data_IF_878364661787
#
_entry.id   IF_878364661787
#
_cell.length_a   1.000
_cell.length_b   1.000
_cell.length_c   1.000
_cell.angle_alpha   90.00
_cell.angle_beta   90.00
_cell.angle_gamma   90.00
#
_symmetry.space_group_name_H-M   'P 1'
#
loop_
_entity.id
_entity.type
_entity.pdbx_description
1 polymer ?
#
# COMPACT_ATOMS: atom_id res chain seq x y z
N UNK A 1 -3.33 4.60 16.33
CA UNK A 1 -4.84 4.47 16.46
C UNK A 1 -5.62 4.18 17.26
N UNK A 2 -6.58 4.86 17.89
CA UNK A 2 -7.78 5.09 18.64
C UNK A 2 -9.04 3.89 18.15
N UNK A 3 -9.59 3.42 19.16
CA UNK A 3 -10.57 2.61 19.03
C UNK A 3 -12.16 2.21 20.10
N UNK A 4 -13.10 2.19 20.14
CA UNK A 4 -14.12 2.30 20.88
C UNK A 4 -15.14 0.99 20.77
N UNK A 5 -15.12 0.27 22.42
CA UNK A 5 -15.50 -1.08 22.01
C UNK A 5 -16.80 -0.94 22.04
N UNK A 6 -17.75 -1.24 21.38
CA UNK A 6 -19.21 -1.59 20.71
C UNK A 6 -20.16 -2.29 21.33
N UNK A 7 -19.19 -3.80 21.51
CA UNK A 7 -20.14 -4.45 22.94
C UNK A 7 -20.13 -4.39 24.33
N UNK A 8 -20.51 -4.84 24.80
CA UNK A 8 -21.15 -4.80 26.47
C UNK A 8 -20.30 -4.96 27.27
N UNK A 9 -19.79 -6.03 26.94
CA UNK A 9 -17.86 -6.62 26.79
C UNK A 9 -17.25 -7.50 26.18
N UNK A 10 -16.40 -6.73 26.18
CA UNK A 10 -15.38 -7.74 24.94
C UNK A 10 -14.06 -8.10 25.95
N UNK A 11 -13.41 -9.39 25.73
CA UNK A 11 -12.56 -10.01 25.96
C UNK A 11 -11.30 -9.94 25.77
N UNK A 12 -10.65 -9.89 26.23
CA UNK A 12 -9.02 -9.41 26.27
C UNK A 12 -8.35 -10.39 26.34
N UNK A 13 -7.66 -11.06 25.16
CA UNK A 13 -6.90 -12.21 25.21
C UNK A 13 -5.68 -11.98 24.81
N UNK A 14 -4.93 -13.32 25.61
CA UNK A 14 -3.72 -13.57 25.07
C UNK A 14 -2.81 -13.86 23.80
N UNK A 15 -3.64 -14.36 23.04
CA UNK A 15 -3.49 -14.51 21.54
C UNK A 15 -4.61 -13.81 21.00
N UNK A 16 -4.33 -13.90 19.70
CA UNK A 16 -4.92 -12.91 18.26
C UNK A 16 -5.68 -14.40 18.20
N UNK A 17 -6.55 -15.19 19.16
CA UNK A 17 -7.83 -16.70 18.74
C UNK A 17 -8.60 -16.69 19.65
N UNK A 18 -9.78 -17.02 18.97
CA UNK A 18 -10.67 -18.07 20.17
C UNK A 18 -10.30 -18.79 21.01
N UNK A 19 -9.07 -19.66 20.81
CA UNK A 19 -8.34 -20.46 22.12
C UNK A 19 -7.92 -19.48 22.84
N UNK A 20 -7.32 -18.26 22.94
CA UNK A 20 -6.70 -17.80 23.06
C UNK A 20 -7.07 -17.40 24.68
N UNK A 21 -6.53 -17.56 25.63
CA UNK A 21 -6.46 -17.57 27.07
C UNK A 21 -7.38 -15.92 27.41
N UNK A 22 -8.10 -15.89 27.93
CA UNK A 22 -8.72 -14.46 28.45
C UNK A 22 -8.06 -13.83 29.67
N UNK A 23 -7.43 -12.85 29.40
CA UNK A 23 -7.00 -12.00 30.49
C UNK A 23 -7.90 -10.91 31.45
N UNK A 24 -8.93 -10.62 30.22
CA UNK A 24 -9.37 -9.37 31.05
C UNK A 24 -10.89 -9.29 30.09
N UNK A 25 -11.24 -8.15 30.78
CA UNK A 25 -12.96 -7.85 29.53
C UNK A 25 -12.88 -6.10 29.51
N UNK A 26 -13.45 -5.86 28.40
CA UNK A 26 -13.25 -4.10 28.14
C UNK A 26 -14.95 -3.75 28.20
N UNK A 27 -15.29 -3.04 28.83
CA UNK A 27 -16.90 -2.37 28.67
C UNK A 27 -17.01 -1.80 27.55
N UNK A 28 -18.14 -1.50 27.02
CA UNK A 28 -18.65 -0.66 26.01
C UNK A 28 -18.16 0.94 26.11
N UNK A 29 -17.86 1.73 25.01
CA UNK A 29 -17.27 3.07 25.37
C UNK A 29 -15.82 2.66 26.18
N UNK A 30 -15.19 1.75 25.85
CA UNK A 30 -13.66 2.26 26.56
C UNK A 30 -13.42 2.79 25.15
N UNK A 31 -12.46 3.27 25.12
CA UNK A 31 -11.64 3.84 24.13
C UNK A 31 -10.14 3.25 24.43
N UNK A 32 -9.53 2.36 23.26
CA UNK A 32 -8.54 2.07 23.32
C UNK A 32 -7.04 2.54 22.52
N UNK A 33 -6.22 2.21 22.82
CA UNK A 33 -5.32 2.65 22.01
C UNK A 33 -4.85 1.36 21.27
N UNK A 34 -4.93 1.18 19.84
CA UNK A 34 -4.64 0.31 18.78
C UNK A 34 -3.37 0.30 18.40
N UNK A 35 -2.50 -0.90 18.57
CA UNK A 35 -0.99 -1.33 18.53
C UNK A 35 -1.12 -1.73 16.59
N UNK A 36 -1.80 -2.57 16.73
CA UNK A 36 -1.75 -3.10 15.36
C UNK A 36 -3.35 -3.57 15.24
N UNK A 37 -3.73 -4.16 14.11
CA UNK A 37 -4.95 -5.20 13.55
C UNK A 37 -4.35 -6.19 12.48
N UNK A 38 -4.49 -7.26 12.63
CA UNK A 38 -4.20 -8.52 11.50
C UNK A 38 -5.35 -9.41 11.54
N UNK A 39 -5.69 -9.93 10.70
CA UNK A 39 -6.20 -11.25 11.02
C UNK A 39 -7.99 -10.95 12.01
N UNK A 40 -8.65 -9.78 11.91
CA UNK A 40 -9.83 -9.31 12.40
C UNK A 40 -9.42 -9.37 14.44
N UNK A 41 -8.30 -9.55 14.90
CA UNK A 41 -7.61 -8.94 15.73
C UNK A 41 -7.20 -7.97 15.93
N UNK A 42 -7.50 -6.94 17.00
CA UNK A 42 -6.30 -5.52 17.09
C UNK A 42 -5.28 -5.79 18.33
N UNK A 43 -4.39 -5.78 18.39
CA UNK A 43 -3.49 -5.18 19.68
C UNK A 43 -3.62 -4.33 20.17
N UNK A 44 -3.65 -4.41 21.34
CA UNK A 44 -3.62 -3.12 22.10
C UNK A 44 -2.98 -3.16 23.66
N UNK A 45 -2.89 -2.19 24.10
CA UNK A 45 -1.75 -2.01 25.21
C UNK A 45 -2.03 -2.64 26.55
N UNK A 46 -1.45 -3.87 27.09
CA UNK A 46 -1.72 -4.19 28.72
C UNK A 46 -1.15 -3.68 29.13
N UNK A 47 -2.60 -3.18 29.69
CA UNK A 47 -2.43 -1.97 31.01
C UNK A 47 -3.11 -2.27 32.89
N UNK A 48 -2.23 -2.07 33.68
CA UNK A 48 -2.22 -2.48 35.23
C UNK A 48 -2.63 -0.93 35.70
N UNK A 49 -3.83 -0.61 36.37
CA UNK A 49 -4.15 0.66 37.10
C UNK A 49 -3.73 2.36 36.28
N UNK A 50 -4.02 1.74 34.53
CA UNK A 50 -3.71 2.55 33.75
C UNK A 50 -2.47 3.33 32.77
N UNK A 51 -1.48 2.61 33.82
CA UNK A 51 0.26 2.14 33.35
C UNK A 51 0.03 1.06 32.11
N UNK A 52 0.85 1.17 31.15
CA UNK A 52 0.59 0.45 29.88
C UNK A 52 2.05 -0.36 30.67
N UNK A 53 2.12 -1.68 30.74
CA UNK A 53 3.11 -2.96 30.78
C UNK A 53 4.24 -2.59 29.75
N UNK A 54 5.38 -2.98 30.63
CA UNK A 54 6.29 -3.40 29.13
C UNK A 54 7.37 -4.48 29.51
N UNK A 55 7.98 -4.75 28.26
CA UNK A 55 9.24 -5.65 28.43
C UNK A 55 10.15 -4.90 29.31
N UNK A 56 11.03 -5.43 30.02
CA UNK A 56 12.03 -5.30 31.02
C UNK A 56 12.93 -3.72 30.39
N UNK A 57 13.55 -3.23 31.77
CA UNK A 57 13.72 -1.66 31.11
C UNK A 57 15.17 -1.80 29.78
N UNK A 58 15.69 -2.51 29.49
CA UNK A 58 16.28 -2.42 28.81
C UNK A 58 15.66 -3.42 27.25
N UNK A 59 14.54 -3.56 26.99
CA UNK A 59 14.24 -4.43 25.76
C UNK A 59 13.14 -3.74 24.91
N UNK A 60 12.46 -2.87 25.64
CA UNK A 60 11.53 -2.06 24.75
C UNK A 60 10.63 -0.57 25.22
N UNK A 61 10.62 0.28 24.69
CA UNK A 61 10.01 1.33 25.27
C UNK A 61 8.24 1.03 24.57
N UNK A 62 8.15 0.06 23.83
CA UNK A 62 6.75 -0.27 23.54
C UNK A 62 5.36 -1.27 24.57
N UNK A 63 4.71 -1.16 24.57
CA UNK A 63 3.71 -1.91 25.45
C UNK A 63 4.10 -2.91 25.66
N UNK A 64 3.41 -4.45 26.22
CA UNK A 64 3.06 -5.87 26.05
C UNK A 64 1.55 -5.10 25.52
N UNK A 65 1.79 -6.33 24.40
CA UNK A 65 0.45 -6.43 23.59
C UNK A 65 -0.66 -7.57 23.83
N UNK A 66 -1.80 -7.21 24.11
CA UNK A 66 -3.22 -8.37 24.30
C UNK A 66 -4.29 -8.01 22.90
N UNK A 67 -5.04 -8.98 22.64
CA UNK A 67 -5.75 -9.11 21.36
C UNK A 67 -6.89 -9.12 21.91
N UNK A 68 -7.80 -8.19 21.26
CA UNK A 68 -9.32 -7.82 20.88
C UNK A 68 -9.63 -8.29 19.31
N UNK A 69 -10.83 -8.45 19.23
CA UNK A 69 -11.53 -9.22 18.08
C UNK A 69 -12.16 -7.56 17.43
N UNK A 70 -11.39 -7.53 16.17
CA UNK A 70 -11.87 -6.00 15.61
C UNK A 70 -13.62 -5.92 15.36
N UNK A 71 -14.11 -7.14 15.18
CA UNK A 71 -15.74 -7.67 15.17
C UNK A 71 -16.58 -6.23 16.32
N UNK A 72 -15.92 -6.19 17.33
CA UNK A 72 -16.15 -5.12 18.14
C UNK A 72 -15.64 -4.04 19.16
N UNK A 73 -14.72 -3.11 17.58
CA UNK A 73 -14.30 -2.13 17.72
C UNK A 73 -14.81 -1.17 16.77
N UNK A 74 -15.35 -0.24 17.13
CA UNK A 74 -15.41 1.06 16.23
C UNK A 74 -13.81 1.80 15.82
N UNK A 75 -13.34 2.13 15.09
CA UNK A 75 -12.00 2.67 14.99
C UNK A 75 -13.01 3.99 14.73
N UNK A 76 -11.52 4.95 15.66
CA UNK A 76 -11.90 6.30 15.48
C UNK A 76 -11.25 6.47 13.60
N UNK A 77 -12.08 6.72 13.16
CA UNK A 77 -11.86 7.69 11.72
C UNK A 77 -10.52 9.11 11.78
N UNK A 78 -9.35 8.13 11.51
CA UNK A 78 -8.76 10.06 11.00
C UNK A 78 -10.14 11.02 10.30
N UNK A 79 -9.89 11.91 10.69
CA UNK A 79 -10.43 12.84 10.18
C UNK A 79 -9.92 12.49 8.71
N UNK A 80 -11.38 13.07 7.77
CA UNK A 80 -11.31 12.79 6.41
C UNK A 80 -9.97 13.99 6.00
N UNK A 81 -9.49 13.66 5.51
CA UNK A 81 -7.57 14.30 4.39
C UNK A 81 -8.85 15.71 4.32
N UNK A 82 -8.95 16.63 4.73
CA UNK A 82 -9.24 17.89 4.21
C UNK A 82 -10.08 18.23 3.13
N UNK A 83 -11.07 18.18 3.45
CA UNK A 83 -11.83 18.68 1.86
C UNK A 83 -11.97 19.57 0.98
N UNK A 84 -10.46 20.59 0.80
CA UNK A 84 -9.98 21.23 0.22
C UNK A 84 -10.97 20.95 -1.28
N UNK A 85 -11.62 22.02 -1.06
CA UNK A 85 -12.81 22.47 -2.57
C UNK A 85 -12.78 21.77 -3.62
N UNK A 86 -13.89 20.95 -3.02
CA UNK A 86 -14.15 19.93 -4.10
C UNK A 86 -14.71 20.07 -5.66
N UNK A 87 -14.26 21.23 -6.12
CA UNK A 87 -14.71 22.14 -7.41
C UNK A 87 -13.82 21.53 -7.93
N UNK A 88 -12.35 21.20 -7.62
CA UNK A 88 -11.02 20.85 -8.49
C UNK A 88 -10.62 19.01 -8.10
N UNK A 89 -10.19 18.30 -8.38
CA UNK A 89 -10.05 16.98 -8.27
C UNK A 89 -8.19 17.77 -8.22
N UNK A 90 -7.72 17.19 -7.56
CA UNK A 90 -6.64 17.49 -7.09
C UNK A 90 -5.64 16.80 -7.74
N UNK A 91 -4.98 17.56 -8.53
CA UNK A 91 -3.93 17.48 -9.61
C UNK A 91 -3.03 16.61 -8.71
N UNK A 92 -3.17 15.02 -8.80
CA UNK A 92 -2.56 13.87 -8.76
C UNK A 92 -1.35 14.12 -9.77
N UNK A 93 0.12 13.91 -8.37
CA UNK A 93 1.28 13.63 -9.15
C UNK A 93 1.34 12.04 -8.99
N UNK A 94 1.09 11.41 -8.38
CA UNK A 94 1.22 10.08 -7.94
C UNK A 94 0.77 9.12 -9.86
N UNK A 95 1.33 8.16 -10.52
CA UNK A 95 1.76 7.33 -11.51
C UNK A 95 1.36 5.93 -11.13
N UNK A 96 0.15 5.65 -11.76
CA UNK A 96 -0.36 4.32 -11.97
C UNK A 96 0.44 4.06 -13.14
N UNK A 97 0.52 2.77 -13.53
CA UNK A 97 1.21 2.05 -14.64
C UNK A 97 0.99 0.58 -14.00
N UNK A 98 2.64 0.01 -15.32
CA UNK A 98 2.25 -1.40 -15.53
C UNK A 98 3.89 -1.98 -15.04
N UNK A 99 3.93 -3.61 -14.78
CA UNK A 99 4.58 -4.16 -14.26
C UNK A 99 4.99 -4.66 -15.79
N UNK A 100 5.55 -4.53 -16.57
CA UNK A 100 5.73 -5.25 -17.93
C UNK A 100 6.54 -6.31 -18.25
N UNK A 101 6.75 -7.08 -17.41
CA UNK A 101 7.77 -8.29 -17.05
C UNK A 101 9.19 -7.81 -18.25
N UNK A 102 9.35 -9.17 -18.54
CA UNK A 102 10.28 -9.01 -19.70
C UNK A 102 9.64 -8.66 -20.75
N UNK A 103 8.64 -7.66 -21.38
CA UNK A 103 7.82 -7.37 -22.46
C UNK A 103 7.90 -5.91 -23.06
N UNK A 104 9.21 -5.13 -23.39
CA UNK A 104 9.27 -4.40 -23.85
C UNK A 104 8.39 -3.35 -24.79
N UNK A 105 7.62 -4.16 -25.99
CA UNK A 105 7.03 -4.09 -26.73
C UNK A 105 5.82 -3.47 -25.98
N UNK A 106 5.03 -4.02 -25.16
CA UNK A 106 3.81 -3.72 -24.05
C UNK A 106 4.53 -2.43 -23.73
N UNK A 107 5.57 -2.41 -22.77
CA UNK A 107 5.66 -0.93 -21.97
C UNK A 107 5.87 0.40 -22.97
N UNK A 108 6.63 0.04 -24.35
CA UNK A 108 6.22 1.34 -25.15
C UNK A 108 4.88 1.35 -25.81
N UNK A 109 4.02 0.44 -26.36
CA UNK A 109 2.56 0.60 -26.80
C UNK A 109 2.53 1.83 -25.22
N UNK A 110 2.10 0.96 -23.98
CA UNK A 110 1.80 1.93 -22.98
C UNK A 110 2.19 3.45 -23.04
N UNK A 111 3.45 3.47 -23.00
CA UNK A 111 4.44 4.82 -22.83
C UNK A 111 3.65 5.72 -24.06
N UNK A 112 3.50 4.95 -25.22
CA UNK A 112 2.76 6.04 -26.22
C UNK A 112 1.33 6.52 -26.21
N UNK A 113 1.00 5.60 -25.29
CA UNK A 113 -1.08 5.65 -24.79
C UNK A 113 -0.91 6.67 -23.47
N UNK A 114 0.61 6.98 -23.06
CA UNK A 114 0.68 8.15 -21.71
C UNK A 114 1.19 7.65 -20.79
N UNK A 115 1.37 6.19 -20.74
CA UNK A 115 1.61 5.69 -18.89
C UNK A 115 3.21 6.09 -19.10
N UNK A 116 3.25 6.49 -17.23
CA UNK A 116 4.28 6.98 -17.07
C UNK A 116 5.13 6.63 -15.63
N UNK A 117 4.67 5.29 -15.59
CA UNK A 117 5.33 4.64 -14.43
C UNK A 117 5.68 3.02 -14.75
N UNK A 118 6.90 2.40 -14.90
CA UNK A 118 6.76 0.98 -15.33
C UNK A 118 7.95 0.27 -14.61
N UNK A 119 7.79 -1.04 -14.19
CA UNK A 119 8.80 -1.78 -13.77
C UNK A 119 8.86 -2.77 -14.92
N UNK A 120 10.30 -2.93 -15.66
CA UNK A 120 10.75 -3.82 -16.47
C UNK A 120 11.75 -4.67 -15.71
N UNK A 121 11.84 -5.99 -15.69
CA UNK A 121 12.23 -7.46 -14.80
C UNK A 121 12.73 -7.74 -16.18
N UNK A 122 13.93 -8.10 -16.07
CA UNK A 122 14.97 -8.99 -16.87
C UNK A 122 15.80 -8.38 -17.89
N UNK A 123 15.06 -6.95 -18.78
CA UNK A 123 15.01 -6.65 -19.85
C UNK A 123 15.51 -4.78 -19.56
N UNK A 124 16.60 -4.90 -19.71
CA UNK A 124 17.24 -3.12 -19.31
C UNK A 124 17.60 -2.69 -20.45
N UNK A 125 18.53 -3.87 -21.50
CA UNK A 125 18.01 -2.77 -22.60
C UNK A 125 16.95 -2.08 -23.30
N UNK A 126 16.01 -2.74 -23.37
CA UNK A 126 14.38 -2.45 -23.34
C UNK A 126 13.61 -1.25 -22.65
N UNK A 127 14.47 -1.14 -21.33
CA UNK A 127 13.97 -0.56 -20.10
C UNK A 127 14.55 1.45 -20.66
N UNK A 128 16.13 0.75 -20.92
CA UNK A 128 16.83 2.03 -21.09
C UNK A 128 16.29 2.71 -22.23
N UNK A 129 15.82 1.72 -23.38
CA UNK A 129 15.26 2.27 -24.74
C UNK A 129 14.13 3.41 -24.07
N UNK A 130 13.18 2.39 -23.58
CA UNK A 130 12.28 2.87 -22.92
C UNK A 130 12.58 4.77 -22.48
N UNK A 131 13.05 4.47 -21.38
CA UNK A 131 13.11 5.66 -20.79
C UNK A 131 13.88 7.39 -21.49
N UNK A 132 14.61 6.49 -22.71
CA UNK A 132 15.30 7.65 -23.35
C UNK A 132 14.33 8.01 -24.18
N UNK A 133 13.30 7.13 -25.11
CA UNK A 133 11.93 7.49 -25.91
C UNK A 133 11.03 8.04 -24.84
N UNK A 134 10.44 8.21 -23.90
CA UNK A 134 9.98 8.51 -22.55
C UNK A 134 10.18 9.21 -21.74
N UNK A 135 11.50 10.57 -21.79
CA UNK A 135 12.29 11.15 -21.09
C UNK A 135 11.40 11.19 -19.33
N UNK A 136 10.39 11.73 -19.39
CA UNK A 136 9.24 11.45 -18.05
C UNK A 136 8.76 10.96 -17.49
N UNK A 137 8.91 9.31 -18.36
CA UNK A 137 8.58 8.30 -17.21
C UNK A 137 9.74 7.55 -16.13
N UNK A 138 8.81 7.38 -15.37
CA UNK A 138 9.51 6.47 -14.15
C UNK A 138 9.45 5.40 -14.90
N UNK A 139 10.71 4.37 -14.85
CA UNK A 139 11.57 3.06 -15.48
C UNK A 139 12.22 2.67 -14.40
N UNK A 140 11.98 1.66 -13.52
CA UNK A 140 12.44 0.50 -12.76
C UNK A 140 12.47 -0.36 -13.52
N UNK A 141 13.65 -1.23 -12.64
CA UNK A 141 14.23 -2.35 -13.16
C UNK A 141 14.73 -3.49 -12.44
N UNK A 142 14.47 -4.35 -12.20
CA UNK A 142 14.51 -5.76 -11.49
C UNK A 142 15.55 -6.90 -12.29
N UNK A 143 16.54 -7.81 -11.79
CA UNK A 143 16.70 -8.87 -12.26
C UNK A 143 15.58 -9.98 -11.15
N UNK A 144 15.39 -11.23 -11.64
CA UNK A 144 15.14 -12.75 -11.28
C UNK A 144 16.27 -12.67 -10.39
N UNK A 145 16.55 -13.21 -8.83
CA UNK A 145 17.85 -13.61 -8.33
C UNK A 145 16.91 -15.71 -7.83
N UNK A 146 17.72 -16.23 -7.62
CA UNK A 146 16.85 -17.51 -7.60
C UNK A 146 16.75 -17.49 -5.95
N UNK A 147 15.70 -18.16 -5.87
CA UNK A 147 15.21 -18.51 -4.23
C UNK A 147 16.41 -19.04 -3.28
N UNK A 148 16.31 -18.32 -2.06
CA UNK A 148 16.96 -19.08 -1.04
C UNK A 148 18.49 -19.20 -1.33
N UNK A 149 18.77 -18.43 -2.32
CA UNK A 149 20.79 -18.13 -2.35
C UNK A 149 20.98 -16.55 -2.55
N UNK A 150 21.41 -16.18 -1.43
CA UNK A 150 21.79 -14.92 -0.77
C UNK A 150 22.81 -14.31 -1.87
N UNK A 151 22.50 -13.73 -3.01
CA UNK A 151 24.13 -13.23 -3.72
C UNK A 151 24.65 -11.86 -2.74
N UNK A 152 26.00 -12.02 -3.53
CA UNK A 152 26.95 -11.08 -2.59
C UNK A 152 26.68 -9.56 -3.73
N UNK A 153 27.20 -8.72 -3.02
CA UNK A 153 26.56 -7.24 -3.82
C UNK A 153 27.28 -7.47 -5.36
N UNK A 154 28.56 -7.71 -6.08
CA UNK A 154 29.33 -8.11 -6.94
C UNK A 154 27.93 -8.76 -7.74
N UNK A 155 27.40 -10.00 -7.70
CA UNK A 155 26.25 -10.63 -8.23
C UNK A 155 24.96 -9.93 -8.46
N UNK A 156 24.53 -9.07 -7.33
CA UNK A 156 23.54 -7.98 -7.79
C UNK A 156 23.81 -7.01 -8.93
N UNK A 157 24.84 -6.48 -8.52
CA UNK A 157 25.30 -5.56 -9.67
C UNK A 157 25.75 -5.79 -10.77
N UNK A 158 26.16 -7.20 -11.27
CA UNK A 158 26.10 -8.19 -12.42
C UNK A 158 24.93 -8.11 -12.59
N UNK A 159 23.91 -9.09 -12.36
CA UNK A 159 22.63 -9.32 -12.43
C UNK A 159 21.79 -7.83 -12.65
N UNK A 160 22.05 -6.72 -12.05
CA UNK A 160 21.67 -5.36 -12.73
C UNK A 160 22.08 -4.74 -14.33
N UNK A 161 22.99 -5.96 -14.87
CA UNK A 161 24.01 -5.69 -16.48
C UNK A 161 24.96 -4.04 -15.65
N UNK A 162 25.50 -4.24 -14.60
CA UNK A 162 26.20 -2.98 -14.24
C UNK A 162 25.59 -1.85 -13.96
N UNK A 163 24.19 -1.87 -13.81
CA UNK A 163 23.65 -1.11 -13.56
C UNK A 163 23.72 0.27 -14.41
N UNK A 164 24.33 0.49 -15.48
CA UNK A 164 24.89 1.66 -16.39
C UNK A 164 24.13 2.44 -17.17
N UNK A 165 22.94 2.65 -16.39
CA UNK A 165 22.40 3.79 -17.16
C UNK A 165 21.16 4.44 -16.18
N UNK A 166 21.85 5.69 -15.90
CA UNK A 166 21.86 6.27 -15.03
C UNK A 166 20.33 6.96 -14.81
N UNK A 167 19.37 6.61 -15.82
CA UNK A 167 18.13 7.21 -16.08
C UNK A 167 17.35 6.44 -15.29
N UNK A 168 17.93 5.23 -15.04
CA UNK A 168 16.84 4.25 -14.40
C UNK A 168 16.73 4.25 -13.15
N UNK A 169 16.00 3.63 -12.25
CA UNK A 169 15.42 3.16 -10.92
C UNK A 169 16.38 1.73 -10.85
N UNK A 170 17.06 1.23 -10.64
CA UNK A 170 17.00 -0.07 -10.18
C UNK A 170 16.69 -0.65 -8.43
N UNK A 171 16.48 -2.19 -8.30
CA UNK A 171 16.04 -3.10 -7.68
C UNK A 171 16.77 -4.47 -7.15
N UNK A 172 17.27 -4.33 -6.55
CA UNK A 172 18.20 -5.67 -5.94
C UNK A 172 17.52 -6.88 -5.86
N UNK A 173 17.81 -7.55 -4.24
CA UNK A 173 16.48 -8.54 -3.88
C UNK A 173 15.09 -7.99 -3.41
N UNK A 174 14.60 -9.27 -3.82
CA UNK A 174 13.02 -9.06 -3.64
C UNK A 174 11.93 -9.79 -2.91
N UNK A 175 11.12 -9.37 -1.84
CA UNK A 175 10.34 -9.98 -0.86
C UNK A 175 11.41 -10.91 -0.01
N UNK A 176 10.91 -12.02 0.60
CA UNK A 176 11.64 -12.90 1.15
C UNK A 176 12.24 -14.12 0.25
N UNK A 177 12.59 -13.78 -1.39
CA UNK A 177 13.09 -14.66 -1.55
C UNK A 177 14.47 -14.98 -1.32
N UNK A 178 15.55 -14.24 -1.24
CA UNK A 178 16.51 -14.72 -0.85
C UNK A 178 17.02 -15.06 0.99
N UNK A 179 16.50 -13.71 1.61
CA UNK A 179 16.65 -13.02 3.07
C UNK A 179 14.96 -12.87 3.53
N UNK A 180 14.89 -13.26 5.17
CA UNK A 180 13.96 -12.62 5.64
C UNK A 180 14.62 -11.18 5.50
N UNK A 181 12.86 -10.50 6.56
CA UNK A 181 12.14 -9.19 6.58
C UNK A 181 12.08 -8.52 8.12
N UNK A 182 13.08 -9.54 8.96
CA UNK A 182 12.79 -9.47 10.45
C UNK A 182 14.47 -9.41 10.85
N UNK A 183 14.71 -8.78 11.84
CA UNK A 183 16.06 -9.29 13.25
C UNK A 183 17.22 -9.32 12.26
N UNK A 184 18.08 -10.18 12.30
CA UNK A 184 19.25 -10.03 11.88
C UNK A 184 19.23 -10.46 10.10
N UNK A 185 18.20 -10.81 9.22
CA UNK A 185 18.21 -11.24 8.35
C UNK A 185 17.79 -9.48 7.66
N UNK A 186 16.76 -9.05 8.21
CA UNK A 186 16.43 -6.93 8.01
C UNK A 186 18.09 -6.80 7.91
N UNK A 187 18.38 -6.14 8.88
CA UNK A 187 19.98 -5.82 8.85
C UNK A 187 20.18 -6.20 8.01
N UNK A 188 21.38 -7.67 7.47
CA UNK A 188 21.81 -8.07 6.56
C UNK A 188 21.22 -7.74 5.12
N UNK A 189 20.16 -7.77 5.38
CA UNK A 189 19.20 -7.07 3.60
C UNK A 189 19.85 -5.74 3.76
N UNK A 190 19.57 -4.81 4.98
CA UNK A 190 20.06 -3.16 4.78
C UNK A 190 21.54 -3.42 4.35
N UNK A 191 22.15 -4.23 5.10
CA UNK A 191 23.47 -4.19 4.71
C UNK A 191 24.03 -4.19 3.06
N UNK A 192 23.30 -5.12 2.54
CA UNK A 192 23.36 -5.06 1.06
C UNK A 192 22.82 -4.45 0.41
N UNK A 193 21.53 -3.70 0.51
CA UNK A 193 20.97 -3.03 0.04
C UNK A 193 21.68 -1.35 -0.34
N UNK A 194 21.80 -0.95 0.94
CA UNK A 194 23.03 0.06 1.08
C UNK A 194 24.35 0.09 0.63
N UNK A 195 24.99 -0.97 0.76
CA UNK A 195 26.39 -1.45 -0.45
C UNK A 195 26.33 -0.99 -1.79
N UNK A 196 24.82 -2.18 -2.77
CA UNK A 196 24.28 -2.47 -3.52
C UNK A 196 24.29 -0.54 -4.53
N UNK A 197 23.75 -0.02 -3.30
CA UNK A 197 23.13 2.16 -3.47
C UNK A 197 24.50 2.57 -4.34
N UNK A 198 25.35 2.34 -2.72
CA UNK A 198 26.58 3.30 -2.39
C UNK A 198 27.66 2.31 -4.13
N UNK A 199 27.66 1.34 -4.45
CA UNK A 199 28.17 1.13 -5.66
C UNK A 199 27.82 1.84 -7.03
N UNK A 200 26.38 1.54 -7.15
CA UNK A 200 25.29 2.10 -8.36
C UNK A 200 25.60 3.73 -8.32
N UNK A 201 25.60 4.53 -6.94
CA UNK A 201 25.66 5.49 -7.06
C UNK A 201 27.11 6.09 -7.51
N UNK A 202 28.29 5.51 -7.25
CA UNK A 202 29.50 5.55 -7.51
C UNK A 202 29.91 5.48 -9.26
N UNK A 203 29.49 4.43 -9.61
CA UNK A 203 29.42 3.44 -10.95
C UNK A 203 28.56 5.30 -11.97
N UNK A 204 27.65 4.63 -12.26
CA UNK A 204 26.61 5.68 -12.86
C UNK A 204 25.90 6.32 -12.12
N UNK A 205 25.72 6.99 -10.78
CA UNK A 205 25.19 7.78 -10.56
C UNK A 205 23.63 7.64 -10.24
N UNK A 206 23.31 6.19 -10.73
CA UNK A 206 21.64 6.00 -10.89
C UNK A 206 21.10 5.63 -9.40
N UNK A 207 19.45 5.52 -9.68
CA UNK A 207 18.92 5.33 -8.40
C UNK A 207 18.64 3.88 -8.45
N UNK A 208 19.15 4.00 -6.48
CA UNK A 208 18.42 2.47 -6.32
C UNK A 208 17.84 2.46 -5.15
N UNK A 209 16.79 1.66 -5.43
CA UNK A 209 15.40 1.67 -4.67
C UNK A 209 15.53 0.17 -3.58
N UNK A 210 15.67 0.91 -2.61
CA UNK A 210 16.10 -0.55 -1.62
C UNK A 210 14.61 -0.69 -0.72
N UNK A 211 14.74 -2.16 -0.17
CA UNK A 211 13.25 -2.14 0.69
C UNK A 211 12.02 -3.16 -0.07
N UNK A 212 12.38 -3.11 -1.06
CA UNK A 212 11.36 -4.27 -1.60
C UNK A 212 11.09 -5.46 -1.09
N UNK A 213 10.13 -5.64 -0.26
CA UNK A 213 9.90 -6.24 0.86
C UNK A 213 8.35 -7.09 0.30
N UNK A 214 8.12 -8.35 0.88
CA UNK A 214 6.81 -8.90 0.60
C UNK A 214 5.35 -7.82 1.26
N UNK A 215 4.78 -7.75 0.35
CA UNK A 215 3.01 -6.99 0.58
C UNK A 215 3.04 -7.87 2.62
N UNK A 216 2.60 -6.71 3.26
CA UNK A 216 2.40 -6.35 4.46
C UNK A 216 4.26 -6.79 5.39
N UNK A 217 5.02 -6.50 4.59
CA UNK A 217 6.41 -6.73 5.39
C UNK A 217 6.90 -5.29 5.00
N UNK A 218 7.97 -4.70 5.85
CA UNK A 218 8.63 -5.38 7.47
C UNK A 218 7.15 -5.21 8.43
N UNK A 219 7.34 -6.32 10.22
CA UNK A 219 6.18 -5.77 10.56
C UNK A 219 6.61 -4.52 11.08
N UNK A 220 6.15 -3.53 11.14
CA UNK A 220 5.98 -1.98 11.81
C UNK A 220 5.56 -1.96 13.05
N UNK A 221 4.83 -3.10 13.39
CA UNK A 221 4.24 -3.21 14.92
C UNK A 221 5.58 -3.59 15.85
N UNK A 222 6.67 -4.18 15.62
CA UNK A 222 7.67 -4.56 15.97
C UNK A 222 9.01 -3.78 16.00
N UNK A 223 8.78 -2.83 17.36
CA UNK A 223 9.80 -2.44 17.40
C UNK A 223 11.32 -2.18 17.48
N UNK A 224 11.88 -3.47 17.19
CA UNK A 224 12.94 -3.92 16.71
C UNK A 224 12.97 -3.62 15.30
N UNK A 225 11.93 -4.23 14.63
CA UNK A 225 12.03 -4.13 13.11
C UNK A 225 11.94 -2.62 12.68
N UNK A 226 11.07 -1.33 13.41
CA UNK A 226 11.44 -0.05 13.47
C UNK A 226 12.42 0.83 13.41
N UNK A 227 13.42 0.08 14.61
CA UNK A 227 14.23 0.87 15.46
C UNK A 227 15.73 0.00 14.21
N UNK A 228 15.50 -0.89 13.67
CA UNK A 228 16.47 -1.34 12.52
C UNK A 228 16.30 -0.49 10.66
N UNK A 229 14.71 -0.53 10.55
CA UNK A 229 14.58 0.59 9.70
C UNK A 229 15.18 1.84 9.50
N UNK A 230 14.83 2.58 10.98
CA UNK A 230 15.72 3.87 11.63
C UNK A 230 17.11 4.51 11.81
N UNK A 231 17.88 2.94 11.92
CA UNK A 231 19.20 3.07 12.21
C UNK A 231 19.50 3.17 10.59
N UNK A 232 19.39 2.02 9.80
CA UNK A 232 20.07 1.42 8.66
C UNK A 232 19.61 2.73 7.58
N UNK A 233 17.89 2.42 7.11
CA UNK A 233 17.58 2.52 6.49
C UNK A 233 17.87 4.68 6.11
N UNK A 234 16.59 4.88 7.05
CA UNK A 234 16.42 6.28 7.56
C UNK A 234 17.34 7.20 6.76
N UNK A 235 18.81 6.97 7.51
CA UNK A 235 19.78 7.94 7.35
C UNK A 235 20.24 8.23 5.72
N UNK A 236 19.81 6.57 5.16
CA UNK A 236 20.42 7.07 3.51
C UNK A 236 18.90 7.16 2.79
N UNK A 237 17.95 7.04 3.23
CA UNK A 237 16.69 7.73 2.37
C UNK A 237 16.98 9.36 2.56
N UNK A 238 17.16 9.89 3.74
CA UNK A 238 17.21 11.37 3.92
C UNK A 238 18.33 11.82 3.84
N UNK A 239 19.58 11.35 3.26
CA UNK A 239 20.49 11.82 2.68
C UNK A 239 20.55 11.84 1.18
N UNK A 240 19.29 11.13 0.38
CA UNK A 240 19.11 10.88 -0.69
C UNK A 240 20.29 9.55 -1.61
N UNK A 241 20.77 9.00 -0.88
CA UNK A 241 21.47 7.48 -1.08
C UNK A 241 20.64 6.92 -1.90
N UNK A 242 19.61 6.35 -0.81
CA UNK A 242 18.62 5.38 -1.45
C UNK A 242 17.21 6.21 -1.96
N UNK A 243 16.35 5.59 -3.04
CA UNK A 243 15.21 5.42 -2.93
C UNK A 243 14.64 4.48 -1.75
N UNK A 244 13.23 4.33 -1.68
CA UNK A 244 12.35 3.20 -1.34
C UNK A 244 11.21 2.57 -1.98
N UNK A 245 11.39 1.58 -2.00
CA UNK A 245 10.55 0.66 -2.67
C UNK A 245 9.37 0.06 -2.01
N UNK A 246 8.13 -0.47 -2.13
CA UNK A 246 7.51 -1.19 -1.34
C UNK A 246 6.48 -1.98 -2.12
N UNK A 247 5.98 -3.29 -1.83
CA UNK A 247 4.87 -3.72 -2.61
C UNK A 247 3.55 -3.89 -1.91
N UNK A 248 2.71 -2.68 -2.64
CA UNK A 248 1.53 -2.52 -1.63
C UNK A 248 0.39 -2.79 -2.61
N UNK A 249 0.03 -4.08 -2.37
CA UNK A 249 -1.34 -4.74 -2.71
C UNK A 249 -2.45 -4.75 -1.68
N UNK A 250 -3.51 -4.62 -2.24
CA UNK A 250 -4.61 -5.11 -1.89
C UNK A 250 -4.55 -6.59 -1.95
N UNK A 251 -4.66 -7.36 0.15
CA UNK A 251 -4.64 -8.38 0.41
C UNK A 251 -5.56 -9.48 -0.04
N UNK A 252 -7.11 -9.15 -0.83
CA UNK A 252 -7.69 -9.90 -1.35
C UNK A 252 -9.08 -8.63 -1.25
N UNK A 253 -10.11 -9.06 -1.87
CA UNK A 253 -11.29 -8.40 -2.52
C UNK A 253 -12.05 -7.49 -1.58
N UNK A 254 -12.41 -8.24 -0.39
CA UNK A 254 -12.99 -7.79 0.62
C UNK A 254 -12.35 -6.68 1.42
N UNK A 255 -11.15 -6.77 1.42
CA UNK A 255 -10.14 -5.68 2.43
C UNK A 255 -9.79 -4.53 1.43
N UNK A 256 -10.46 -4.07 0.05
CA UNK A 256 -10.64 -2.87 -0.75
C UNK A 256 -11.27 -1.81 0.02
N UNK A 257 -12.42 -2.39 0.65
CA UNK A 257 -13.73 -1.76 1.03
C UNK A 257 -13.27 -1.82 2.79
N UNK A 258 -12.30 -1.60 3.18
CA UNK A 258 -11.98 -1.12 4.68
C UNK A 258 -10.90 -0.28 5.06
N UNK A 259 -11.60 0.73 5.60
CA UNK A 259 -10.47 2.06 5.86
C UNK A 259 -9.66 2.16 6.33
N UNK A 260 -9.90 0.92 7.86
CA UNK A 260 -9.31 0.88 9.05
C UNK A 260 -8.28 -0.11 8.56
N UNK A 261 -8.22 -0.74 7.62
CA UNK A 261 -6.78 -1.62 7.31
C UNK A 261 -5.95 -1.14 6.23
N UNK A 262 -6.57 -0.03 5.46
CA UNK A 262 -5.48 0.70 4.06
C UNK A 262 -3.73 0.92 5.21
N UNK A 263 -4.10 1.08 6.16
CA UNK A 263 -3.04 1.91 6.66
C UNK A 263 -1.61 0.48 7.01
N UNK A 264 -2.16 -0.33 6.67
CA UNK A 264 -1.45 -1.99 6.47
C UNK A 264 -0.62 -2.58 5.90
N UNK A 265 -1.41 -1.86 4.47
CA UNK A 265 -1.22 -2.58 3.41
C UNK A 265 -0.87 -1.43 2.24
N UNK A 266 -2.06 -0.70 1.48
CA UNK A 266 -2.11 0.12 0.51
C UNK A 266 -0.84 1.81 1.09
N UNK A 267 -1.36 2.03 2.44
CA UNK A 267 -0.89 3.13 2.99
C UNK A 267 0.40 3.29 3.88
N UNK A 268 0.73 1.50 3.97
CA UNK A 268 1.48 1.35 4.65
C UNK A 268 3.27 1.89 4.67
N UNK A 269 3.58 2.40 3.55
CA UNK A 269 4.26 3.65 3.54
C UNK A 269 4.98 4.70 4.48
N UNK A 270 3.27 4.67 5.41
CA UNK A 270 3.08 6.09 6.40
C UNK A 270 4.14 5.73 7.59
N UNK A 271 4.55 3.97 7.53
CA UNK A 271 5.37 3.97 9.32
C UNK A 271 6.37 4.44 8.89
N UNK A 272 7.35 4.51 7.27
CA UNK A 272 8.83 4.70 7.45
C UNK A 272 8.72 6.28 8.22
N UNK A 273 7.84 7.42 8.08
CA UNK A 273 8.12 8.76 8.50
C UNK A 273 7.45 8.54 9.70
N UNK A 274 6.35 7.88 10.24
CA UNK A 274 5.53 8.09 11.28
C UNK A 274 6.17 7.07 12.48
N UNK A 275 7.08 6.12 12.31
CA UNK A 275 7.53 5.25 13.02
C UNK A 275 9.37 5.05 12.59
N UNK A 276 9.89 5.27 11.05
CA UNK A 276 10.95 5.04 11.28
C UNK A 276 11.85 6.28 11.09
N UNK A 277 11.46 7.36 11.00
CA UNK A 277 12.78 8.33 11.12
C UNK A 277 13.31 9.00 9.57
N UNK A 278 12.07 8.45 8.67
CA UNK A 278 12.63 9.18 7.50
C UNK A 278 11.84 10.45 7.38
N UNK A 279 12.79 11.42 6.22
CA UNK A 279 12.48 13.27 6.09
C UNK A 279 11.57 12.98 5.27
N UNK A 280 9.89 13.81 6.21
CA UNK A 280 8.80 13.71 4.59
C UNK A 280 9.40 14.75 3.77
N UNK A 281 9.84 15.21 3.70
CA UNK A 281 10.47 16.57 2.70
C UNK A 281 11.17 15.96 1.75
N UNK A 282 11.85 14.19 1.90
CA UNK A 282 11.90 13.32 0.90
C UNK A 282 10.98 13.14 0.13
N UNK A 283 11.18 12.85 -1.64
CA UNK A 283 9.78 12.32 -2.04
C UNK A 283 10.39 11.50 -2.84
N UNK A 284 10.62 9.84 -2.30
CA UNK A 284 11.74 8.98 -3.42
C UNK A 284 10.76 7.41 -2.29
N UNK A 285 9.84 7.69 -2.56
CA UNK A 285 8.93 6.07 -2.40
C UNK A 285 8.31 6.03 -3.63
N UNK A 286 8.56 4.40 -3.56
CA UNK A 286 7.98 4.04 -5.28
C UNK A 286 7.45 2.80 -4.93
N UNK A 287 6.99 2.04 -5.59
CA UNK A 287 6.11 0.63 -5.63
C UNK A 287 5.55 0.09 -6.81
N UNK A 288 7.65 -0.95 -6.91
CA UNK A 288 7.34 -1.65 -8.21
C UNK A 288 6.18 -2.74 -8.08
N UNK A 289 5.70 -2.91 -6.92
CA UNK A 289 4.42 -4.26 -7.87
C UNK A 289 3.22 -3.55 -6.52
N UNK A 290 1.90 -3.47 -7.33
CA UNK A 290 0.39 -2.80 -6.68
C UNK A 290 -0.39 -3.86 -7.51
N UNK A 291 -1.45 -3.91 -6.55
CA UNK A 291 -2.75 -4.57 -7.88
C UNK A 291 -3.66 -5.36 -6.29
N UNK A 292 -4.55 -6.25 -6.68
CA UNK A 292 -4.93 -7.56 -5.90
C UNK A 292 -3.95 -8.39 -6.00
N UNK A 293 -3.41 -8.77 -4.50
CA UNK A 293 -3.13 -10.44 -4.10
C UNK A 293 -4.01 -10.95 -2.93
N UNK A 294 -4.48 -11.79 -3.69
CA UNK A 294 -5.08 -12.65 -2.49
C UNK A 294 -3.97 -13.97 -2.30
N UNK A 295 -2.49 -14.37 -1.76
CA UNK A 295 -1.88 -15.01 -1.67
C UNK A 295 -2.41 -16.23 -1.98
N UNK A 296 -1.64 -17.14 -2.39
CA UNK A 296 -1.74 -18.24 -3.48
C UNK A 296 -3.24 -18.43 -4.98
N UNK A 297 -3.94 -17.61 -4.73
CA UNK A 297 -4.71 -17.37 -5.43
C UNK A 297 -5.02 -16.55 -6.46
N UNK A 298 -4.02 -15.28 -6.94
CA UNK A 298 -4.07 -14.47 -7.71
C UNK A 298 -4.80 -13.05 -7.69
N UNK A 299 -4.48 -12.39 -8.90
CA UNK A 299 -5.00 -11.06 -8.63
C UNK A 299 -6.63 -10.65 -9.29
N UNK A 300 -6.66 -9.43 -9.74
CA UNK A 300 -8.10 -9.54 -10.08
C UNK A 300 -8.67 -10.45 -11.88
N UNK A 301 -7.86 -11.03 -12.42
CA UNK A 301 -7.99 -12.02 -13.31
C UNK A 301 -8.75 -13.07 -12.70
N UNK A 302 -8.13 -13.67 -11.65
CA UNK A 302 -8.46 -14.30 -10.80
C UNK A 302 -10.06 -14.78 -10.17
N UNK A 303 -10.06 -13.28 -9.36
CA UNK A 303 -11.41 -12.91 -9.22
C UNK A 303 -12.24 -12.67 -10.14
N UNK A 304 -12.12 -12.93 -11.27
CA UNK A 304 -13.34 -11.95 -12.28
C UNK A 304 -13.59 -11.04 -12.08
N UNK A 305 -12.97 -9.66 -11.88
CA UNK A 305 -13.24 -8.56 -12.02
C UNK A 305 -13.74 -8.18 -12.96
N UNK A 306 -14.85 -7.04 -13.24
CA UNK A 306 -15.04 -6.62 -14.10
C UNK A 306 -14.28 -5.03 -14.98
N UNK A 307 -14.10 -4.82 -16.06
CA UNK A 307 -13.86 -3.14 -15.77
C UNK A 307 -14.14 -2.47 -15.10
N UNK A 308 -15.49 -2.45 -14.59
CA UNK A 308 -15.69 -1.00 -13.76
C UNK A 308 -15.17 -1.29 -12.40
N UNK A 309 -15.17 -2.60 -11.88
CA UNK A 309 -14.37 -2.89 -10.33
C UNK A 309 -12.93 -2.93 -10.38
N UNK A 310 -12.66 -2.94 -11.46
CA UNK A 310 -11.03 -2.44 -11.31
C UNK A 310 -10.75 -1.23 -11.66
N UNK A 311 -11.49 -0.37 -12.41
CA UNK A 311 -11.48 1.16 -12.55
C UNK A 311 -11.82 1.72 -10.61
N UNK A 312 -12.66 1.22 -10.43
CA UNK A 312 -13.00 1.37 -9.15
C UNK A 312 -11.58 1.55 -8.03
N UNK A 313 -10.92 0.00 -8.16
CA UNK A 313 -9.87 0.34 -7.43
C UNK A 313 -8.89 0.60 -7.39
N UNK A 314 -8.65 1.40 -9.10
CA UNK A 314 -7.47 2.34 -9.72
C UNK A 314 -7.89 3.54 -9.12
N UNK A 315 -9.12 4.26 -8.71
CA UNK A 315 -10.02 5.65 -8.26
C UNK A 315 -9.14 5.39 -7.02
N UNK A 316 -9.81 4.32 -6.61
CA UNK A 316 -9.34 4.22 -5.09
C UNK A 316 -7.61 4.24 -4.85
N UNK A 317 -7.37 3.45 -5.21
CA UNK A 317 -5.83 3.53 -5.29
C UNK A 317 -5.07 4.82 -5.31
N UNK A 318 -5.66 4.80 -6.52
CA UNK A 318 -4.42 6.86 -6.84
C UNK A 318 -4.87 7.91 -5.84
N UNK A 319 -5.58 7.74 -4.90
CA UNK A 319 -6.38 8.29 -4.28
C UNK A 319 -5.82 8.31 -2.52
N UNK A 320 -5.89 7.26 -2.32
CA UNK A 320 -5.03 6.85 -1.17
C UNK A 320 -3.01 7.11 -1.39
N UNK A 321 -2.91 6.11 -2.40
CA UNK A 321 -1.36 7.38 -2.67
C UNK A 321 -1.63 8.58 -3.04
N UNK A 322 -2.07 9.26 -3.58
CA UNK A 322 -2.26 10.56 -3.61
C UNK A 322 -2.17 11.77 -1.70
N UNK A 323 -2.76 10.95 -0.94
CA UNK A 323 -3.46 11.29 0.22
C UNK A 323 -1.93 12.15 1.50
N UNK A 324 -2.48 13.53 1.49
CA UNK A 324 -0.84 14.22 2.68
C UNK A 324 -0.71 13.28 3.64
N UNK A 325 0.72 13.28 4.08
CA UNK A 325 1.11 12.28 4.77
C UNK A 325 1.38 13.41 6.03
N UNK A 326 0.87 13.22 7.13
CA UNK A 326 0.69 13.35 8.36
C UNK A 326 1.76 13.16 9.42
N UNK A 327 3.03 14.03 9.70
CA UNK A 327 3.90 13.58 10.83
C UNK A 327 3.65 14.71 12.10
N UNK A 328 3.72 14.30 13.28
CA UNK A 328 3.57 15.05 13.90
C UNK A 328 2.93 16.21 14.16
N UNK A 329 1.13 16.07 13.64
CA UNK A 329 0.45 17.20 13.00
C UNK A 329 0.36 17.91 12.12
N UNK A 330 1.83 17.75 11.16
CA UNK A 330 2.05 18.18 10.03
C UNK A 330 1.63 17.77 8.86
N UNK A 331 1.46 18.00 8.08
CA UNK A 331 1.01 17.48 6.23
C UNK A 331 1.65 17.86 5.50
N UNK A 332 2.33 17.16 5.06
CA UNK A 332 2.81 16.84 3.63
C UNK A 332 2.73 15.90 2.44
N UNK A 333 2.55 17.04 1.38
CA UNK A 333 2.36 15.80 0.28
C UNK A 333 2.87 14.35 0.24
N UNK A 334 2.35 13.65 -0.50
CA UNK A 334 2.24 12.25 -0.45
C UNK A 334 3.70 12.22 -1.23
N UNK A 335 4.72 11.42 -0.37
CA UNK A 335 6.24 10.88 -0.82
C UNK A 335 6.04 9.97 -1.84
N UNK A 336 5.38 9.23 -2.21
CA UNK A 336 5.10 8.49 -3.06
C UNK A 336 4.96 8.52 -4.56
N UNK A 337 5.68 8.36 -5.74
CA UNK A 337 5.92 9.01 -6.80
C UNK A 337 4.66 8.06 -7.74
N UNK A 338 4.51 6.62 -7.64
CA UNK A 338 3.90 6.09 -8.65
C UNK A 338 3.78 4.55 -8.50
N UNK A 339 3.03 3.47 -8.92
CA UNK A 339 2.73 2.54 -8.47
C UNK A 339 3.08 1.94 -10.05
N UNK A 340 3.59 0.52 -9.90
CA UNK A 340 3.50 -0.89 -11.61
C UNK A 340 2.07 -1.48 -10.95
N UNK A 341 0.92 -1.61 -11.42
CA UNK A 341 0.40 -2.64 -11.18
C UNK A 341 1.07 -4.45 -11.63
N UNK A 342 0.89 -5.45 -11.01
CA UNK A 342 1.25 -6.68 -11.26
C UNK A 342 0.14 -7.55 -12.20
N UNK A 343 0.38 -7.60 -13.20
CA UNK A 343 1.35 -7.78 -14.65
C UNK A 343 0.73 -7.43 -15.55
N UNK A 344 1.40 -7.15 -16.71
CA UNK A 344 1.20 -7.48 -18.43
C UNK A 344 2.72 -8.30 -18.47
N UNK A 345 2.10 -9.30 -18.80
CA UNK A 345 3.22 -11.08 -18.89
C UNK A 345 3.33 -10.98 -20.45
N UNK A 346 4.46 -11.76 -20.71
CA UNK A 346 4.98 -12.10 -21.91
C UNK A 346 4.59 -13.31 -21.85
N UNK A 347 4.68 -14.07 -20.48
CA UNK A 347 4.76 -15.74 -19.90
C UNK A 347 3.45 -16.02 -19.11
N UNK A 348 3.26 -17.14 -18.99
CA UNK A 348 2.09 -18.24 -18.03
C UNK A 348 2.29 -18.35 -16.86
N UNK A 349 3.38 -17.71 -16.47
CA UNK A 349 3.80 -17.56 -14.67
C UNK A 349 3.06 -16.86 -14.36
N UNK A 350 2.23 -17.01 -13.12
CA UNK A 350 1.46 -16.02 -12.32
C UNK A 350 0.07 -15.76 -13.32
N UNK A 351 -0.42 -16.37 -14.04
CA UNK A 351 -1.33 -15.71 -15.12
C UNK A 351 -2.49 -15.54 -14.50
N UNK A 352 -3.20 -15.73 -12.86
CA UNK A 352 -4.28 -15.06 -11.84
C UNK A 352 -3.66 -13.43 -11.99
N UNK A 353 -2.77 -12.90 -12.44
CA UNK A 353 -2.36 -12.02 -11.86
C UNK A 353 -2.30 -10.84 -13.39
N UNK A 354 -2.55 -11.23 -14.27
CA UNK A 354 -2.23 -10.71 -15.84
C UNK A 354 -2.95 -9.98 -16.23
N UNK A 355 -2.86 -8.15 -16.12
CA UNK A 355 -4.13 -7.68 -16.66
C UNK A 355 -4.36 -6.92 -17.88
N UNK A 356 -3.94 -7.29 -18.86
CA UNK A 356 -3.87 -7.37 -20.36
C UNK A 356 -5.41 -7.01 -20.66
N UNK A 357 -6.46 -7.36 -20.29
CA UNK A 357 -7.57 -7.68 -20.12
C UNK A 357 -8.05 -6.35 -19.84
N UNK A 358 -7.54 -5.39 -18.88
CA UNK A 358 -7.72 -4.03 -18.02
C UNK A 358 -6.97 -2.70 -18.68
N UNK A 359 -6.14 -3.02 -19.82
CA UNK A 359 -5.15 -2.35 -19.93
C UNK A 359 -6.62 -1.25 -20.99
N UNK A 360 -7.53 -1.24 -21.34
CA UNK A 360 -8.59 -0.74 -21.76
C UNK A 360 -8.88 0.61 -20.94
N UNK A 361 -9.43 0.28 -19.61
CA UNK A 361 -9.79 0.60 -18.33
C UNK A 361 -8.69 1.76 -17.81
N UNK A 362 -7.27 0.98 -17.42
CA UNK A 362 -6.09 1.31 -17.25
C UNK A 362 -5.39 3.01 -17.92
N UNK A 363 -5.51 2.49 -19.34
CA UNK A 363 -5.36 3.92 -20.23
C UNK A 363 -6.43 4.83 -20.47
N UNK A 364 -7.15 5.00 -19.50
CA UNK A 364 -8.18 6.10 -18.60
C UNK A 364 -7.21 7.32 -17.84
N UNK A 365 -6.14 6.33 -16.87
CA UNK A 365 -6.03 6.85 -16.38
C UNK A 365 -4.84 7.89 -17.07
N UNK A 366 -4.36 7.22 -17.67
CA UNK A 366 -2.89 7.79 -18.70
C UNK A 366 -3.71 9.44 -19.03
N UNK A 367 -4.71 9.61 -19.97
CA UNK A 367 -5.03 11.02 -20.37
C UNK A 367 -5.15 11.71 -19.27
N UNK A 368 -5.31 11.95 -18.03
CA UNK A 368 -6.03 12.51 -16.51
C UNK A 368 -7.18 12.86 -16.36
N UNK A 369 -7.58 11.65 -17.03
CA UNK A 369 -9.06 11.83 -16.34
C UNK A 369 -9.33 11.75 -14.80
N UNK A 370 -10.17 12.44 -14.71
CA UNK A 370 -10.66 12.93 -13.34
C UNK A 370 -10.77 11.59 -12.04
N UNK A 371 -10.14 11.60 -11.07
CA UNK A 371 -10.48 10.52 -9.95
C UNK A 371 -11.49 10.53 -9.37
N UNK A 372 -12.26 9.41 -9.71
CA UNK A 372 -13.98 9.30 -9.22
C UNK A 372 -13.99 9.63 -7.59
N UNK A 373 -14.70 10.32 -6.99
CA UNK A 373 -15.10 9.88 -6.02
C UNK A 373 -16.59 9.48 -5.70
N UNK A 374 -16.65 8.18 -5.23
CA UNK A 374 -17.73 7.56 -5.25
C UNK A 374 -18.18 8.28 -3.67
N UNK A 375 -19.31 8.45 -3.79
CA UNK A 375 -20.20 9.08 -2.16
C UNK A 375 -19.69 7.98 -1.45
N UNK A 376 -19.38 7.99 -0.27
CA UNK A 376 -19.70 7.10 0.68
C UNK A 376 -21.22 6.94 1.14
N UNK A 377 -21.91 5.99 1.38
CA UNK A 377 -23.67 5.45 0.88
C UNK A 377 -23.88 6.43 2.67
N UNK A 378 -23.89 6.93 3.28
CA UNK A 378 -24.33 8.49 4.50
C UNK A 378 -24.55 9.32 3.49
N UNK A 379 -23.81 9.43 2.07
CA UNK A 379 -23.88 10.89 1.30
C UNK A 379 -26.01 10.69 0.83
N UNK A 380 -26.24 9.46 0.93
CA UNK A 380 -27.52 9.21 0.20
C UNK A 380 -28.88 9.33 1.12
N UNK A 381 -28.76 9.57 2.56
CA UNK A 381 -29.16 9.53 3.86
C UNK A 381 -29.80 11.00 4.29
N UNK A 382 -29.87 11.83 3.18
CA UNK A 382 -30.35 13.70 3.55
C UNK A 382 -31.15 14.09 2.07
N UNK A 383 -32.90 14.00 1.45
CA UNK A 383 -32.65 14.87 1.03
C UNK A 383 -33.65 13.98 0.09
N UNK A 384 -34.85 13.20 0.04
CA UNK A 384 -36.14 12.76 -0.15
C UNK A 384 -36.85 13.94 0.69
N UNK A 385 -37.46 14.62 -0.05
CA UNK A 385 -38.57 15.34 0.97
C UNK A 385 -39.50 14.17 0.61
N UNK A 386 -40.09 14.21 1.98
CA UNK A 386 -41.86 13.37 2.36
C UNK A 386 -42.53 13.84 1.59
N UNK A 387 -43.35 12.86 0.58
CA UNK A 387 -44.15 13.56 -0.40
C UNK A 387 -45.37 12.98 1.30
N UNK A 388 -46.23 14.33 1.16
CA UNK A 388 -47.44 14.36 2.23
C UNK A 388 -48.24 13.03 1.76
N UNK A 389 -48.94 12.68 2.65
CA UNK A 389 -50.54 11.59 1.04
C UNK A 389 -51.50 12.49 1.43
N UNK A 390 -52.01 12.60 -0.11
CA UNK A 390 -52.89 13.31 -0.61
C UNK A 390 -54.19 12.14 -0.38
N UNK A 391 -55.19 12.36 0.67
CA UNK A 391 -56.66 11.91 0.67
C UNK A 391 -57.22 12.03 -0.97
N UNK A 392 -57.23 10.83 -1.36
CA UNK A 392 -58.62 10.75 -1.92
C UNK A 392 -59.90 10.73 -2.13
N UNK A 393 -60.64 11.80 -2.20
CA UNK A 393 -61.90 11.92 -2.37
C UNK A 393 -62.67 11.44 -3.54
N UNK A 394 -63.01 10.28 -3.53
CA UNK A 394 -64.05 9.13 -4.61
C UNK A 394 -65.22 9.88 -4.76
N UNK A 395 -65.34 11.19 -5.13
CA UNK A 395 -66.90 11.44 -5.70
C UNK A 395 -67.36 9.81 -6.92
N UNK A 396 -68.46 9.58 -6.44
CA UNK A 396 -69.22 8.40 -7.60
C UNK A 396 -70.27 9.42 -8.01
N UNK A 397 -70.08 9.49 -9.20
CA UNK A 397 -71.10 10.02 -9.86
C UNK A 397 -71.63 8.31 -11.05
N UNK A 398 -72.79 8.28 -11.18
CA UNK A 398 -74.08 7.37 -11.62
C UNK A 398 -74.17 7.65 -12.93
N UNK A 399 -74.44 6.65 -13.67
CA UNK A 399 -75.15 6.17 -14.88
C UNK A 399 -74.67 5.02 -15.58
N UNK A 400 -75.91 4.54 -15.15
CA UNK A 400 -77.17 3.30 -15.47
C UNK A 400 -76.98 3.52 -17.32
N UNK A 401 -77.47 2.52 -17.77
CA UNK A 401 -78.28 1.94 -19.09
C UNK A 401 -77.46 1.46 -20.05
N UNK A 402 -77.42 -0.24 -20.55
CA UNK A 402 -78.77 -0.89 -20.32
C UNK A 402 -78.50 -2.08 -20.83
#
# INVERSE_FOLDING_TARGET
>A
MKATVIADLLNVRLKPSLEGMVLGMLKKGTVVDVLSVRDGWAAVPLQVSGTNLRFGPNESDQPVGVFVSTTWLEFESEPPPDTGDISRPPRTTFKLGIHAMTNSEVAFEEARRGCKFFLCMNNFAGASQLKRAHPDAVVMVRRFFEHGVVPSVEQIINGLEGATDKNLIYIGLNEADQLGQDGNDLRRRAQLDLEVARRIKQGSGATYAAGTFSMGCPDFTNPETCQIIRELYAPAYNSGLIAFDMHLYSPNPQHIDQPNEWKWFERRWEFLFTRCGFDPKVRAIYCSECGLDQGGVGGFKAHAYSQEKFRDWCDKYIRLQSAPLVVDGKSYPSPIIGGAIFQVSDRDRWDGYEISNYLPTLRQFYAGLPVRVVPTEKALGRGAPKRTPRRSTTKRRKSVAA
#
